data_IF_234985881644
#
_entry.id   IF_234985881644
#
_cell.length_a   1.000
_cell.length_b   1.000
_cell.length_c   1.000
_cell.angle_alpha   90.00
_cell.angle_beta   90.00
_cell.angle_gamma   90.00
#
_symmetry.space_group_name_H-M   'P 1'
#
loop_
_entity.id
_entity.type
_entity.pdbx_description
1 polymer ?
#
# COMPACT_ATOMS: atom_id res chain seq x y z
N UNK A 1 -31.02 -28.43 37.54
CA UNK A 1 -31.19 -27.78 36.15
C UNK A 1 -29.75 -27.21 35.63
N UNK A 2 -29.17 -28.48 34.96
CA UNK A 2 -27.60 -27.47 34.57
C UNK A 2 -27.43 -27.32 33.26
N UNK A 3 -27.09 -25.87 33.15
CA UNK A 3 -27.00 -25.16 31.86
C UNK A 3 -25.50 -25.70 31.60
N UNK A 4 -25.41 -26.05 30.59
CA UNK A 4 -24.17 -26.40 29.76
C UNK A 4 -23.83 -25.37 28.56
N UNK A 5 -22.87 -24.76 29.01
CA UNK A 5 -22.65 -23.58 27.86
C UNK A 5 -21.76 -23.87 27.23
N UNK A 6 -22.08 -24.46 25.81
CA UNK A 6 -21.11 -24.66 24.91
C UNK A 6 -20.18 -23.04 24.00
N UNK A 7 -19.04 -22.90 24.44
CA UNK A 7 -18.68 -22.08 23.58
C UNK A 7 -18.32 -22.36 22.08
N UNK A 8 -18.41 -21.68 21.14
CA UNK A 8 -18.39 -22.04 20.02
C UNK A 8 -16.76 -21.10 19.51
N UNK A 9 -15.88 -21.36 19.70
CA UNK A 9 -14.17 -20.94 19.48
C UNK A 9 -14.18 -20.83 17.75
N UNK A 10 -14.49 -19.10 17.46
CA UNK A 10 -14.38 -18.98 15.99
C UNK A 10 -12.84 -19.91 15.53
N UNK A 11 -12.50 -20.65 14.66
CA UNK A 11 -11.20 -20.01 14.16
C UNK A 11 -10.85 -19.64 13.25
N UNK A 12 -9.80 -18.55 13.78
CA UNK A 12 -9.29 -17.54 13.38
C UNK A 12 -8.76 -18.07 12.08
N UNK A 13 -8.81 -18.35 10.78
CA UNK A 13 -7.90 -18.74 9.87
C UNK A 13 -7.18 -17.36 9.88
N UNK A 14 -5.93 -18.02 9.96
CA UNK A 14 -4.90 -16.65 10.15
C UNK A 14 -4.29 -16.48 8.02
N UNK A 15 -4.70 -14.91 7.56
CA UNK A 15 -4.56 -14.56 6.34
C UNK A 15 -3.37 -15.41 5.65
N UNK A 16 -3.39 -16.74 5.10
CA UNK A 16 -2.77 -17.19 4.39
C UNK A 16 -3.22 -16.79 3.12
N UNK A 17 -2.90 -15.93 2.57
CA UNK A 17 -3.11 -15.49 0.55
C UNK A 17 -2.31 -13.80 0.84
N UNK A 18 -1.27 -13.54 1.62
CA UNK A 18 -0.70 -12.53 0.82
C UNK A 18 0.74 -12.72 0.67
N UNK A 19 0.83 -12.97 -0.42
CA UNK A 19 2.94 -13.03 -0.74
C UNK A 19 2.52 -12.73 -2.60
N UNK A 20 4.49 -12.52 -2.34
CA UNK A 20 4.62 -11.96 -4.07
C UNK A 20 4.69 -13.36 -4.90
N UNK A 21 3.73 -14.50 -4.60
CA UNK A 21 3.80 -15.83 -5.40
C UNK A 21 1.99 -15.63 -5.71
N UNK A 22 1.31 -14.88 -5.23
CA UNK A 22 -0.20 -14.46 -5.42
C UNK A 22 -0.32 -13.34 -5.84
N UNK A 23 0.89 -12.32 -6.37
CA UNK A 23 0.98 -11.46 -7.43
C UNK A 23 1.33 -9.72 -6.20
N UNK A 24 0.73 -10.19 -4.66
CA UNK A 24 1.03 -9.38 -3.88
C UNK A 24 2.21 -8.28 -3.50
N UNK A 25 2.36 -7.35 -3.23
CA UNK A 25 3.74 -6.86 -2.56
C UNK A 25 3.18 -6.03 -1.09
N UNK A 26 3.69 -7.68 -0.26
CA UNK A 26 3.37 -6.83 1.28
C UNK A 26 4.06 -6.10 2.33
N UNK A 27 5.21 -6.59 1.93
CA UNK A 27 6.27 -5.63 2.37
C UNK A 27 7.46 -4.73 1.73
N UNK A 28 7.91 -3.66 2.39
CA UNK A 28 8.70 -2.55 1.78
C UNK A 28 10.00 -3.34 0.97
N UNK A 29 9.99 -4.36 1.04
CA UNK A 29 10.79 -5.15 0.08
C UNK A 29 10.58 -6.31 -0.59
N UNK A 30 9.32 -6.48 -0.62
CA UNK A 30 8.62 -7.43 -1.07
C UNK A 30 8.39 -8.72 0.01
N UNK A 31 8.94 -8.85 0.00
CA UNK A 31 8.74 -10.20 2.08
C UNK A 31 9.75 -10.21 2.40
N UNK A 32 9.80 -11.29 3.37
CA UNK A 32 10.47 -11.18 4.87
C UNK A 32 11.64 -11.89 4.14
N UNK A 33 12.42 -11.78 3.20
CA UNK A 33 13.78 -12.61 2.37
C UNK A 33 14.20 -11.23 1.73
N UNK A 34 13.79 -9.70 1.45
CA UNK A 34 13.71 -9.07 1.14
C UNK A 34 14.51 -8.29 -0.25
N UNK A 35 14.29 -9.35 -1.29
CA UNK A 35 15.24 -9.37 -2.54
C UNK A 35 14.58 -8.06 -3.12
N UNK A 36 13.50 -8.21 -2.94
CA UNK A 36 12.86 -7.08 -4.43
C UNK A 36 12.09 -7.87 -5.63
N UNK A 37 12.00 -8.87 -5.28
CA UNK A 37 11.45 -10.14 -6.38
C UNK A 37 10.26 -10.41 -6.52
N UNK A 38 9.91 -10.03 -7.59
CA UNK A 38 8.47 -10.52 -8.22
C UNK A 38 8.42 -11.95 -9.01
N UNK A 39 8.11 -12.84 -8.51
CA UNK A 39 7.88 -13.96 -9.61
C UNK A 39 6.85 -13.98 -10.67
N UNK A 40 6.21 -12.76 -11.04
CA UNK A 40 5.31 -12.86 -11.83
C UNK A 40 6.35 -12.18 -13.25
N UNK A 41 5.47 -12.89 -13.86
CA UNK A 41 6.16 -13.11 -15.85
C UNK A 41 5.55 -12.42 -16.71
N UNK A 42 4.49 -11.95 -16.83
CA UNK A 42 3.39 -11.59 -17.62
C UNK A 42 4.05 -10.68 -18.59
N UNK A 43 4.34 -9.28 -17.91
CA UNK A 43 6.05 -8.60 -18.50
C UNK A 43 7.47 -8.78 -18.33
N UNK A 44 7.69 -9.08 -19.64
CA UNK A 44 9.20 -9.53 -19.85
C UNK A 44 9.72 -8.50 -21.08
N UNK A 45 11.46 -9.45 -21.11
CA UNK A 45 11.91 -9.14 -22.09
C UNK A 45 11.84 -8.83 -23.57
N UNK A 46 10.75 -9.69 -23.92
CA UNK A 46 10.12 -9.55 -25.03
C UNK A 46 8.57 -8.62 -25.76
N UNK A 47 8.12 -8.53 -24.58
CA UNK A 47 6.78 -7.69 -24.65
C UNK A 47 6.63 -6.34 -23.89
N UNK A 48 7.93 -5.86 -23.25
CA UNK A 48 8.12 -4.49 -21.79
C UNK A 48 8.15 -3.15 -23.02
N UNK A 49 8.19 -3.63 -24.32
CA UNK A 49 8.03 -2.60 -25.17
C UNK A 49 6.93 -1.88 -25.53
N UNK A 50 5.72 -2.58 -24.87
CA UNK A 50 4.01 -2.25 -25.65
C UNK A 50 3.18 -1.74 -24.87
N UNK A 51 4.65 -1.57 -23.23
CA UNK A 51 3.51 -1.20 -22.12
C UNK A 51 3.51 0.11 -22.25
N UNK A 52 2.36 0.87 -21.52
CA UNK A 52 1.16 1.94 -21.99
C UNK A 52 0.84 2.58 -20.36
N UNK A 53 0.39 3.31 -20.19
CA UNK A 53 0.10 3.71 -19.07
C UNK A 53 -1.44 3.79 -18.52
N UNK A 54 -1.33 2.54 -17.82
CA UNK A 54 -2.78 2.51 -17.46
C UNK A 54 -3.88 3.57 -16.60
N UNK A 55 -3.06 4.23 -15.63
CA UNK A 55 -3.63 5.28 -14.91
C UNK A 55 -2.62 6.18 -14.19
N UNK A 56 -2.68 7.52 -13.75
CA UNK A 56 -1.45 7.91 -13.35
C UNK A 56 -2.66 8.99 -11.68
N UNK A 57 -1.95 9.23 -10.46
CA UNK A 57 -2.62 9.96 -9.18
C UNK A 57 -1.50 10.52 -8.99
N UNK A 58 -2.71 12.20 -9.50
CA UNK A 58 -1.64 13.06 -8.53
C UNK A 58 -1.42 13.47 -6.95
N UNK A 59 -0.31 13.36 -6.49
CA UNK A 59 -0.12 13.30 -4.93
C UNK A 59 -0.24 15.54 -4.90
N UNK A 60 -0.86 15.93 -5.79
CA UNK A 60 -1.08 17.44 -5.57
C UNK A 60 -1.97 17.66 -4.59
N UNK A 61 -1.87 18.67 -3.47
CA UNK A 61 -2.51 18.57 -2.35
C UNK A 61 -3.28 18.19 -1.35
N UNK A 62 -2.40 17.18 -1.54
CA UNK A 62 -1.93 16.36 0.04
C UNK A 62 -0.87 17.05 1.16
N UNK A 63 -0.73 18.28 1.09
CA UNK A 63 0.24 18.78 2.43
C UNK A 63 0.33 20.36 1.68
N UNK A 64 1.09 21.05 2.44
CA UNK A 64 0.95 22.53 2.58
C UNK A 64 1.90 23.03 0.73
N UNK A 65 2.88 22.34 0.65
CA UNK A 65 3.67 22.27 -0.36
C UNK A 65 3.27 20.97 -1.14
N UNK A 66 3.43 21.35 -2.35
CA UNK A 66 3.52 19.82 -3.57
C UNK A 66 5.23 19.26 -3.09
N UNK A 67 4.88 17.76 -2.96
CA UNK A 67 5.80 17.11 -2.20
C UNK A 67 6.55 16.74 -3.64
N UNK A 68 7.93 16.90 -3.90
CA UNK A 68 8.24 16.34 -5.07
C UNK A 68 9.21 15.39 -4.91
N UNK A 69 9.44 14.84 -3.86
CA UNK A 69 10.45 13.90 -3.09
C UNK A 69 9.60 12.69 -2.27
N UNK A 70 8.89 11.94 -2.95
CA UNK A 70 8.44 11.00 -2.47
C UNK A 70 9.08 9.65 -2.39
N UNK A 71 9.49 9.00 -1.64
CA UNK A 71 10.52 8.06 -1.46
C UNK A 71 9.21 6.44 -1.48
N UNK A 72 8.51 6.45 -1.60
CA UNK A 72 7.68 5.73 -1.23
C UNK A 72 7.73 4.67 -2.09
N UNK A 73 7.82 3.13 -1.25
CA UNK A 73 7.46 1.57 -2.08
C UNK A 73 5.66 1.57 -2.06
N UNK A 74 4.97 1.92 -2.51
CA UNK A 74 4.27 1.11 -2.04
C UNK A 74 3.25 -0.49 -1.94
N UNK A 75 2.66 -0.66 -0.83
CA UNK A 75 2.56 -2.01 -0.93
C UNK A 75 1.16 -1.95 -1.17
N UNK A 76 0.78 -3.25 -2.06
CA UNK A 76 -0.49 -3.64 -2.34
C UNK A 76 -0.58 -5.25 -2.01
N UNK A 77 -1.81 -5.40 -1.60
CA UNK A 77 -2.37 -6.30 -0.80
C UNK A 77 -4.03 -6.57 -1.32
N UNK A 78 -4.11 -7.52 -1.93
CA UNK A 78 -5.62 -7.75 -2.12
C UNK A 78 -6.04 -6.75 -3.68
N UNK A 79 -5.55 -6.58 -4.07
CA UNK A 79 -6.14 -5.01 -5.01
C UNK A 79 -6.09 -3.94 -4.46
N UNK A 80 -5.76 -3.82 -3.51
CA UNK A 80 -5.60 -2.36 -2.75
C UNK A 80 -3.93 -1.71 -2.84
N UNK A 81 -3.65 -0.99 -3.30
CA UNK A 81 -2.18 -0.22 -3.15
C UNK A 81 -2.44 1.35 -2.08
N UNK A 82 -1.58 0.67 -1.29
CA UNK A 82 -0.97 1.69 -0.23
C UNK A 82 0.11 2.52 -0.08
N UNK A 83 0.05 3.65 -0.25
CA UNK A 83 1.12 4.62 -0.64
C UNK A 83 1.20 5.88 0.53
N UNK A 84 2.75 6.82 0.67
CA UNK A 84 2.82 7.46 1.48
C UNK A 84 2.22 9.06 0.32
N UNK A 85 1.82 10.04 0.61
CA UNK A 85 1.60 11.24 -0.26
C UNK A 85 1.82 12.37 0.74
N UNK A 86 2.98 13.37 0.00
CA UNK A 86 2.53 14.63 0.72
C UNK A 86 3.88 14.69 1.93
N UNK A 87 4.50 15.69 2.32
CA UNK A 87 5.15 16.04 3.29
C UNK A 87 5.11 16.15 4.51
N UNK A 88 3.54 16.05 4.88
CA UNK A 88 2.61 15.48 6.23
C UNK A 88 2.28 14.13 6.13
N UNK A 89 3.33 13.24 5.74
CA UNK A 89 2.73 11.56 5.51
C UNK A 89 1.43 11.52 5.71
N UNK A 90 0.87 11.87 5.16
CA UNK A 90 -0.82 11.26 4.92
C UNK A 90 -0.56 9.87 3.95
N UNK A 91 -1.22 9.10 4.29
CA UNK A 91 -1.71 7.60 4.21
C UNK A 91 -2.77 7.85 2.84
N UNK A 92 -2.44 6.91 1.05
CA UNK A 92 -3.53 6.94 0.76
C UNK A 92 -3.92 5.45 0.29
N UNK A 93 -5.32 4.76 0.59
CA UNK A 93 -5.16 3.57 -0.84
C UNK A 93 -6.14 4.13 -1.40
N UNK A 94 -5.36 3.32 -2.66
CA UNK A 94 -6.48 3.39 -3.81
C UNK A 94 -6.79 2.11 -4.45
N UNK A 95 -7.78 1.83 -5.31
CA UNK A 95 -7.91 0.73 -6.08
C UNK A 95 -6.77 0.79 -6.62
N UNK A 96 -5.98 -0.80 -6.80
CA UNK A 96 -4.61 -0.95 -7.92
C UNK A 96 -5.23 -0.68 -9.37
N UNK A 97 -6.27 -1.36 -9.73
CA UNK A 97 -6.65 -1.13 -11.01
C UNK A 97 -7.14 -0.03 -12.09
N UNK A 98 -7.62 0.88 -11.05
CA UNK A 98 -8.50 2.07 -11.87
C UNK A 98 -7.54 3.36 -10.82
N UNK A 99 -6.75 3.38 -9.82
CA UNK A 99 -6.05 4.53 -9.18
C UNK A 99 -7.05 5.29 -8.26
N UNK A 100 -8.37 4.84 -8.22
CA UNK A 100 -9.43 5.46 -7.29
C UNK A 100 -9.01 5.80 -6.05
N UNK A 101 -9.03 6.69 -5.45
CA UNK A 101 -8.89 7.11 -3.59
C UNK A 101 -9.95 5.89 -3.09
N UNK A 102 -9.34 4.77 -2.33
CA UNK A 102 -10.63 3.78 -1.49
C UNK A 102 -11.13 4.79 -0.26
N UNK A 103 -9.89 5.85 0.04
CA UNK A 103 -9.44 6.11 1.97
C UNK A 103 -8.37 6.91 2.06
N UNK A 104 -8.53 8.35 2.32
CA UNK A 104 -7.44 8.38 2.82
C UNK A 104 -7.16 8.84 4.70
N UNK A 105 -6.02 8.72 4.85
CA UNK A 105 -5.66 9.00 5.88
C UNK A 105 -4.84 9.98 6.26
N UNK A 106 -5.12 11.28 7.26
CA UNK A 106 -4.63 12.57 7.33
C UNK A 106 -4.17 12.81 8.70
N UNK A 107 -2.86 12.58 9.18
CA UNK A 107 -2.19 12.74 10.66
C UNK A 107 -2.49 14.61 10.66
N UNK A 108 -2.79 14.97 11.56
CA UNK A 108 -3.00 16.55 12.65
C UNK A 108 -1.26 16.17 12.81
N UNK A 109 -0.66 17.15 11.74
CA UNK A 109 0.98 17.43 12.10
C UNK A 109 1.09 18.85 12.95
N UNK A 110 0.65 19.49 12.84
CA UNK A 110 1.09 20.88 14.01
C UNK A 110 2.44 21.04 13.95
N UNK A 111 3.26 21.18 15.09
CA UNK A 111 3.93 21.57 15.79
C UNK A 111 5.42 20.78 15.32
N UNK A 112 4.74 19.15 14.83
CA UNK A 112 5.60 18.43 14.90
C UNK A 112 6.47 18.76 13.37
N UNK A 113 5.17 19.05 12.25
CA UNK A 113 6.19 19.59 10.99
C UNK A 113 6.55 20.78 10.59
N UNK A 114 6.05 21.96 11.56
CA UNK A 114 6.32 23.37 11.67
C UNK A 114 7.92 22.99 11.80
N UNK A 115 8.60 22.71 13.06
CA UNK A 115 9.75 21.96 13.64
C UNK A 115 10.37 21.21 12.91
N UNK A 116 10.02 20.37 11.95
CA UNK A 116 10.68 19.75 10.89
C UNK A 116 12.38 20.16 10.60
N UNK A 117 13.27 19.60 10.28
CA UNK A 117 14.07 20.00 9.77
C UNK A 117 14.07 20.07 8.02
N UNK A 118 13.60 18.88 7.74
CA UNK A 118 13.07 18.74 6.21
C UNK A 118 11.50 18.80 6.38
N UNK A 119 11.21 20.02 5.19
CA UNK A 119 9.74 20.17 5.03
C UNK A 119 9.75 19.94 3.34
#
# INVERSE_FOLDING_TARGET
MSFSTLALSSVVLAQSGTSVYEGDWPEYHGDHLAQRYSPLDQINADNVADLEIAWRFSTNGFGPSTDFNNPSTPIEIGGVLYANVGSTRNVVALDASSGQILWLWRPQEGARFDEAPRK
#
